data_IF_828432135488
#
_entry.id   IF_828432135488
#
_cell.length_a   1.000
_cell.length_b   1.000
_cell.length_c   1.000
_cell.angle_alpha   90.00
_cell.angle_beta   90.00
_cell.angle_gamma   90.00
#
_symmetry.space_group_name_H-M   'P 1'
#
loop_
_entity.id
_entity.type
_entity.pdbx_description
1 polymer ?
#
# COMPACT_ATOMS: atom_id res chain seq x y z
N UNK A 1 12.05 -9.39 61.44
CA UNK A 1 13.00 -9.40 60.41
C UNK A 1 12.42 -9.33 58.95
N UNK A 2 11.85 -8.08 58.49
CA UNK A 2 11.21 -8.11 57.34
C UNK A 2 12.33 -8.13 55.83
N UNK A 3 12.15 -9.10 55.19
CA UNK A 3 12.75 -9.58 53.94
C UNK A 3 12.25 -8.52 52.61
N UNK A 4 12.73 -7.15 52.57
CA UNK A 4 12.05 -5.99 51.56
C UNK A 4 13.40 -6.84 50.09
N UNK A 5 12.65 -7.60 49.41
CA UNK A 5 12.77 -8.02 47.98
C UNK A 5 12.69 -6.40 46.86
N UNK A 6 13.79 -6.56 46.49
CA UNK A 6 14.32 -5.48 46.04
C UNK A 6 13.23 -5.22 44.21
N UNK A 7 13.08 -3.93 44.14
CA UNK A 7 11.52 -3.89 43.04
C UNK A 7 12.80 -3.31 41.72
N UNK A 8 12.77 -4.49 40.49
CA UNK A 8 13.59 -4.44 39.58
C UNK A 8 12.86 -2.88 39.17
N UNK A 9 13.50 -1.95 38.83
CA UNK A 9 13.29 -0.46 38.13
C UNK A 9 13.21 -1.01 36.58
N UNK A 10 12.16 -1.39 35.80
CA UNK A 10 12.05 -1.47 34.45
C UNK A 10 12.10 -0.34 34.18
N UNK A 11 13.23 0.62 33.77
CA UNK A 11 13.06 1.79 33.18
C UNK A 11 12.28 1.96 31.85
N UNK A 12 11.32 3.19 32.54
CA UNK A 12 9.76 3.47 31.83
C UNK A 12 10.53 4.70 30.97
N UNK A 13 10.53 3.84 29.52
CA UNK A 13 10.76 4.49 28.49
C UNK A 13 9.61 5.59 28.32
N UNK A 14 10.42 6.96 28.18
CA UNK A 14 9.68 8.27 28.38
C UNK A 14 8.62 8.64 27.23
N UNK A 15 8.28 7.68 26.08
CA UNK A 15 7.15 8.57 25.17
C UNK A 15 6.24 7.96 25.53
N UNK A 16 5.01 8.33 24.91
CA UNK A 16 3.71 8.40 25.48
C UNK A 16 3.00 6.82 24.32
N UNK A 17 2.37 6.22 25.00
CA UNK A 17 2.04 5.20 23.98
C UNK A 17 1.61 5.59 22.57
N UNK A 18 1.07 6.69 22.44
CA UNK A 18 0.25 7.40 21.78
C UNK A 18 1.49 7.68 20.61
N UNK A 19 2.87 7.76 21.00
CA UNK A 19 4.05 8.18 20.10
C UNK A 19 4.67 7.21 19.44
N UNK A 20 4.36 6.47 20.24
CA UNK A 20 5.00 5.09 19.86
C UNK A 20 4.27 4.16 18.59
N UNK A 21 2.71 4.47 18.56
CA UNK A 21 1.68 4.23 17.77
C UNK A 21 2.17 4.63 16.37
N UNK A 22 2.27 5.76 16.23
CA UNK A 22 2.72 6.27 15.25
C UNK A 22 4.61 6.50 14.25
N UNK A 23 5.38 6.55 15.99
CA UNK A 23 6.38 6.46 15.32
C UNK A 23 7.13 5.15 14.62
N UNK A 24 6.30 3.89 15.15
CA UNK A 24 6.44 2.67 14.31
C UNK A 24 6.23 2.63 12.69
N UNK A 25 5.04 2.87 12.58
CA UNK A 25 4.48 2.92 10.86
C UNK A 25 5.59 4.05 10.18
N UNK A 26 5.59 5.57 10.69
CA UNK A 26 6.83 6.20 10.18
C UNK A 26 7.58 5.66 9.62
N UNK A 27 8.90 4.96 10.56
CA UNK A 27 10.12 4.64 10.53
C UNK A 27 10.16 3.76 9.36
N UNK A 28 8.91 2.39 9.40
CA UNK A 28 8.63 1.23 8.25
C UNK A 28 8.47 2.16 6.60
N UNK A 29 7.75 3.10 7.01
CA UNK A 29 7.51 4.02 5.75
C UNK A 29 8.94 4.58 5.27
N UNK A 30 9.84 5.20 6.39
CA UNK A 30 11.04 5.90 5.65
C UNK A 30 11.81 4.52 5.24
N UNK A 31 11.93 3.60 5.77
CA UNK A 31 12.62 2.83 5.50
C UNK A 31 12.37 1.88 3.68
N UNK A 32 10.80 1.65 4.04
CA UNK A 32 10.34 1.56 2.75
C UNK A 32 10.65 2.51 1.54
N UNK A 33 10.45 3.51 1.93
CA UNK A 33 11.03 5.15 0.85
C UNK A 33 12.39 5.14 0.49
N UNK A 34 13.45 4.91 1.67
CA UNK A 34 14.99 4.96 1.05
C UNK A 34 15.15 3.77 -0.01
N UNK A 35 14.13 2.41 0.37
CA UNK A 35 14.70 1.32 -0.41
C UNK A 35 14.26 1.67 -1.80
N UNK A 36 13.19 2.10 -1.89
CA UNK A 36 12.19 2.35 -3.37
C UNK A 36 13.03 3.42 -4.01
N UNK A 37 13.37 4.38 -3.15
CA UNK A 37 14.44 5.49 -3.85
C UNK A 37 15.79 5.03 -4.80
N UNK A 38 16.27 3.85 -3.42
CA UNK A 38 17.56 3.65 -3.74
C UNK A 38 17.54 2.14 -4.96
N UNK A 39 16.31 1.63 -5.59
CA UNK A 39 16.31 0.70 -5.80
C UNK A 39 15.03 0.46 -7.44
N UNK A 40 14.23 1.53 -6.91
CA UNK A 40 13.93 2.05 -7.97
C UNK A 40 14.02 3.47 -8.74
N UNK A 41 13.68 4.80 -8.18
CA UNK A 41 14.38 5.31 -8.31
C UNK A 41 15.65 5.93 -8.73
N UNK A 42 16.73 5.44 -8.63
CA UNK A 42 17.81 5.71 -8.87
C UNK A 42 18.01 5.07 -10.30
N UNK A 43 17.65 4.03 -10.75
CA UNK A 43 18.36 3.33 -11.90
C UNK A 43 16.66 3.70 -12.73
N UNK A 44 15.92 4.26 -12.51
CA UNK A 44 15.09 4.96 -13.65
C UNK A 44 14.36 2.97 -13.69
N UNK A 45 13.97 2.77 -12.74
CA UNK A 45 13.33 1.14 -13.42
C UNK A 45 12.01 1.02 -14.12
N UNK A 46 11.11 2.06 -13.23
CA UNK A 46 10.06 2.55 -14.07
C UNK A 46 10.22 2.66 -15.31
N UNK A 47 11.27 3.47 -15.94
CA UNK A 47 11.29 3.61 -17.02
C UNK A 47 11.93 3.43 -18.27
N UNK A 48 12.92 2.15 -17.56
CA UNK A 48 13.90 1.34 -18.21
C UNK A 48 13.87 -0.14 -17.56
N UNK A 49 12.62 -0.81 -17.28
CA UNK A 49 12.56 -1.93 -16.73
C UNK A 49 13.40 -3.48 -17.10
N UNK A 50 15.11 -3.00 -16.26
CA UNK A 50 15.92 -4.67 -16.48
C UNK A 50 14.90 -5.56 -15.82
N UNK A 51 15.05 -6.57 -16.53
CA UNK A 51 14.76 -7.78 -15.51
C UNK A 51 14.60 -7.99 -14.34
N UNK A 52 16.41 -8.48 -14.27
CA UNK A 52 16.62 -8.34 -12.97
C UNK A 52 16.91 -7.26 -11.53
N UNK A 53 16.97 -6.03 -12.18
CA UNK A 53 16.63 -5.45 -10.95
C UNK A 53 15.31 -4.94 -10.70
N UNK A 54 14.43 -5.59 -11.58
CA UNK A 54 12.86 -5.44 -11.51
C UNK A 54 12.38 -6.56 -10.51
N UNK A 55 13.13 -7.52 -10.80
CA UNK A 55 12.57 -8.68 -10.00
C UNK A 55 13.47 -8.38 -8.35
N UNK A 56 14.60 -7.91 -8.26
CA UNK A 56 15.08 -7.93 -6.96
C UNK A 56 14.36 -6.31 -6.17
N UNK A 57 13.98 -5.41 -6.43
CA UNK A 57 12.62 -4.51 -6.18
C UNK A 57 11.66 -5.04 -5.81
N UNK A 58 11.18 -6.21 -6.74
CA UNK A 58 9.72 -6.35 -6.35
C UNK A 58 10.03 -7.42 -5.43
N UNK A 59 11.17 -8.11 -4.99
CA UNK A 59 10.99 -8.74 -3.71
C UNK A 59 11.24 -8.21 -2.60
N UNK A 60 12.37 -7.30 -2.25
CA UNK A 60 12.64 -6.62 -1.39
C UNK A 60 11.80 -5.71 -1.08
N UNK A 61 11.70 -4.46 -2.07
CA UNK A 61 10.96 -3.59 -1.59
C UNK A 61 9.65 -3.63 -1.92
N UNK A 62 9.31 -4.41 -2.55
CA UNK A 62 7.57 -4.27 -2.81
C UNK A 62 7.09 -5.53 -1.49
N UNK A 63 7.29 -7.01 -2.01
CA UNK A 63 7.02 -8.13 -0.97
C UNK A 63 7.56 -8.45 0.47
N UNK A 64 8.60 -8.02 0.90
CA UNK A 64 9.59 -8.18 2.22
C UNK A 64 8.90 -6.82 3.08
N UNK A 65 9.53 -5.62 2.38
CA UNK A 65 9.08 -4.23 2.98
C UNK A 65 7.90 -3.43 2.88
N UNK A 66 7.39 -3.86 1.79
CA UNK A 66 6.14 -3.07 1.20
C UNK A 66 4.64 -3.70 1.57
N UNK A 67 4.87 -5.38 1.92
CA UNK A 67 3.74 -5.60 1.58
C UNK A 67 3.92 -7.40 3.60
N UNK A 68 4.69 -7.40 4.06
CA UNK A 68 5.14 -8.28 4.39
C UNK A 68 5.65 -7.37 5.92
N UNK A 69 6.28 -6.40 5.96
CA UNK A 69 6.49 -5.63 7.00
C UNK A 69 5.59 -5.05 8.11
N UNK A 70 4.97 -4.41 6.86
CA UNK A 70 3.17 -3.92 7.53
C UNK A 70 2.26 -4.77 8.09
N UNK A 71 2.40 -5.70 7.55
CA UNK A 71 1.42 -6.90 8.11
C UNK A 71 1.56 -7.18 9.51
N UNK A 72 3.34 -7.43 10.02
CA UNK A 72 4.09 -7.85 11.00
C UNK A 72 4.10 -6.88 11.83
N UNK A 73 4.20 -5.51 11.68
CA UNK A 73 3.57 -4.47 12.74
C UNK A 73 2.30 -4.34 12.93
N UNK A 74 1.34 -4.42 11.81
CA UNK A 74 -0.46 -4.45 12.04
C UNK A 74 -0.44 -5.54 12.92
N UNK A 75 -0.04 -7.41 13.15
CA UNK A 75 -0.40 -7.87 13.64
C UNK A 75 -0.06 -7.81 14.70
N UNK A 76 1.14 -6.98 15.55
CA UNK A 76 1.25 -6.56 16.85
C UNK A 76 0.22 -6.00 17.44
N UNK A 77 -0.58 -4.62 16.85
CA UNK A 77 -1.65 -3.50 16.70
C UNK A 77 -2.73 -4.66 17.14
N UNK A 78 -3.14 -5.89 16.33
CA UNK A 78 -4.14 -6.72 16.39
C UNK A 78 -4.26 -8.05 17.80
N UNK A 79 -3.34 -7.95 17.85
CA UNK A 79 -2.55 -9.02 19.22
C UNK A 79 -3.26 -8.15 20.64
N UNK A 80 -3.35 -6.76 20.25
CA UNK A 80 -3.69 -5.75 21.73
C UNK A 80 -4.66 -5.48 21.67
N UNK A 81 -6.15 -6.14 20.71
CA UNK A 81 -6.91 -5.71 20.79
C UNK A 81 -7.62 -4.68 20.03
N UNK A 82 -6.73 -3.76 19.71
CA UNK A 82 -7.13 -2.23 19.19
C UNK A 82 -7.72 -1.65 17.98
N UNK A 83 -7.76 -2.74 17.07
CA UNK A 83 -7.99 -2.82 15.83
C UNK A 83 -8.82 -3.95 15.17
N UNK A 84 -10.01 -4.17 14.65
CA UNK A 84 -10.78 -5.04 14.04
C UNK A 84 -10.11 -5.70 12.57
N UNK A 85 -10.31 -6.39 11.82
CA UNK A 85 -9.84 -7.25 10.95
C UNK A 85 -10.51 -6.01 9.44
N UNK A 86 -11.80 -5.90 9.62
CA UNK A 86 -12.28 -4.98 8.64
C UNK A 86 -12.31 -3.61 8.51
N UNK A 87 -11.66 -3.30 9.73
CA UNK A 87 -11.00 -1.85 9.63
C UNK A 87 -9.53 -1.37 8.82
N UNK A 88 -8.85 -2.30 8.75
CA UNK A 88 -7.74 -2.53 7.98
C UNK A 88 -7.92 -2.86 6.53
N UNK A 89 -9.14 -2.82 6.34
CA UNK A 89 -9.69 -3.39 4.56
C UNK A 89 -9.47 -4.71 4.23
N UNK A 90 -9.00 -5.64 5.33
CA UNK A 90 -9.16 -7.66 5.09
C UNK A 90 -10.69 -7.54 5.12
N UNK A 91 -11.35 -7.37 3.81
CA UNK A 91 -12.92 -7.77 3.69
C UNK A 91 -13.09 -9.21 3.78
N UNK A 92 -14.81 -9.84 3.59
CA UNK A 92 -14.53 -11.31 3.24
C UNK A 92 -14.32 -11.52 1.74
N UNK A 93 -13.50 -12.69 1.49
CA UNK A 93 -13.01 -13.13 0.38
C UNK A 93 -14.34 -12.82 -0.75
N UNK A 94 -15.44 -13.32 -0.59
CA UNK A 94 -16.31 -12.89 -1.58
C UNK A 94 -16.73 -11.41 -2.07
N UNK A 95 -16.65 -10.72 -1.24
CA UNK A 95 -16.96 -9.31 -1.08
C UNK A 95 -15.82 -8.41 -2.11
N UNK A 96 -14.37 -9.25 -1.23
CA UNK A 96 -13.28 -8.37 -2.13
C UNK A 96 -13.26 -9.19 -3.79
N UNK A 97 -13.69 -10.07 -4.24
CA UNK A 97 -13.56 -10.65 -5.65
C UNK A 97 -14.69 -9.95 -6.22
N UNK A 98 -16.03 -9.44 -5.92
CA UNK A 98 -16.99 -8.61 -6.50
C UNK A 98 -16.48 -7.88 -6.53
N UNK A 99 -15.85 -6.62 -5.36
CA UNK A 99 -14.93 -5.49 -5.85
C UNK A 99 -13.94 -5.21 -6.46
N UNK A 100 -12.54 -6.23 -6.95
CA UNK A 100 -11.88 -6.74 -7.90
C UNK A 100 -12.65 -6.64 -8.81
N UNK A 101 -13.76 -7.56 -9.39
CA UNK A 101 -14.17 -7.60 -10.49
C UNK A 101 -14.85 -6.32 -11.00
N UNK A 102 -15.47 -5.56 -10.18
CA UNK A 102 -16.50 -4.42 -10.69
C UNK A 102 -15.16 -3.28 -10.96
N UNK A 103 -14.38 -3.19 -10.17
CA UNK A 103 -13.20 -2.19 -10.85
C UNK A 103 -12.30 -2.32 -11.49
N UNK A 104 -11.60 -3.98 -11.59
CA UNK A 104 -11.21 -4.47 -13.13
C UNK A 104 -11.99 -4.18 -14.23
N UNK A 105 -13.37 -4.01 -14.01
CA UNK A 105 -14.24 -4.06 -15.21
C UNK A 105 -14.47 -2.70 -15.17
N UNK A 106 -14.48 -1.62 -14.67
CA UNK A 106 -14.54 -0.37 -14.82
C UNK A 106 -13.22 0.34 -14.90
N UNK A 107 -11.92 0.07 -14.11
CA UNK A 107 -10.42 0.01 -14.85
C UNK A 107 -10.12 -0.03 -16.39
N UNK A 108 -10.77 -1.24 -16.88
CA UNK A 108 -10.43 -1.44 -17.81
C UNK A 108 -11.46 -0.67 -19.11
N UNK A 109 -12.64 -0.44 -18.75
CA UNK A 109 -13.85 0.58 -19.24
C UNK A 109 -13.16 2.44 -19.60
N UNK A 110 -12.43 2.26 -18.78
CA UNK A 110 -11.98 4.03 -18.27
C UNK A 110 -10.81 3.93 -19.36
N UNK A 111 -9.51 2.88 -19.41
CA UNK A 111 -8.57 2.84 -20.35
C UNK A 111 -8.88 2.63 -21.47
N UNK A 112 -10.09 2.03 -22.00
CA UNK A 112 -10.63 2.27 -23.44
C UNK A 112 -10.81 3.29 -23.84
N UNK A 113 -11.47 4.31 -22.52
CA UNK A 113 -12.18 5.09 -23.37
C UNK A 113 -11.30 6.66 -23.63
N UNK A 114 -10.23 6.52 -22.58
CA UNK A 114 -9.31 7.68 -22.47
C UNK A 114 -8.32 7.07 -23.52
N UNK A 115 -8.14 5.86 -24.13
CA UNK A 115 -7.28 5.02 -24.72
C UNK A 115 -5.63 5.45 -24.18
N UNK A 116 -4.70 5.67 -23.55
CA UNK A 116 -3.49 5.60 -23.59
C UNK A 116 -2.56 5.02 -24.51
N UNK A 117 -3.17 3.78 -24.82
CA UNK A 117 -2.16 2.52 -25.30
C UNK A 117 -2.89 2.16 -26.78
N UNK A 118 -4.19 3.23 -27.10
CA UNK A 118 -4.90 2.83 -28.33
C UNK A 118 -5.34 1.06 -28.20
N UNK A 119 -5.69 0.47 -29.72
CA UNK A 119 -5.93 -0.65 -29.76
C UNK A 119 -4.74 -2.06 -28.64
N UNK A 120 -3.82 -2.06 -28.31
CA UNK A 120 -2.96 -1.93 -27.72
C UNK A 120 -3.02 -3.49 -26.39
N UNK A 121 -4.17 -4.45 -26.38
CA UNK A 121 -3.61 -4.46 -24.86
C UNK A 121 -3.20 -5.26 -24.33
N UNK A 122 -1.91 -6.31 -24.92
CA UNK A 122 -0.40 -6.38 -24.45
C UNK A 122 0.22 -5.09 -24.17
N UNK A 123 0.45 -3.74 -24.47
CA UNK A 123 1.00 -2.94 -23.65
C UNK A 123 -0.13 -2.81 -22.23
N UNK A 124 -1.36 -2.45 -22.51
CA UNK A 124 -1.56 -2.34 -21.06
C UNK A 124 -1.80 -3.50 -20.40
N UNK A 125 -2.02 -5.09 -20.55
CA UNK A 125 -1.56 -5.83 -19.73
C UNK A 125 0.19 -5.35 -19.26
N UNK A 126 0.79 -5.60 -19.97
CA UNK A 126 2.81 -5.25 -19.33
C UNK A 126 2.45 -4.12 -18.44
N UNK A 127 1.82 -3.10 -18.75
CA UNK A 127 1.93 -1.88 -17.53
C UNK A 127 1.17 -1.86 -16.25
N UNK A 128 0.18 -3.16 -16.56
CA UNK A 128 -0.59 -3.25 -15.21
C UNK A 128 0.44 -3.91 -14.22
N UNK A 129 1.29 -4.71 -15.02
CA UNK A 129 1.72 -6.08 -14.23
C UNK A 129 3.03 -5.41 -13.66
N UNK A 130 4.07 -4.18 -14.63
CA UNK A 130 4.61 -3.48 -14.06
C UNK A 130 4.10 -2.57 -12.86
N UNK A 131 3.65 -1.93 -12.84
CA UNK A 131 2.63 -0.91 -11.88
C UNK A 131 2.36 -1.75 -10.35
N UNK A 132 1.85 -3.48 -11.28
CA UNK A 132 1.03 -3.73 -9.78
C UNK A 132 1.72 -4.14 -8.71
N UNK A 133 3.15 -4.33 -8.24
CA UNK A 133 3.91 -4.69 -7.08
C UNK A 133 4.25 -3.15 -6.39
N UNK A 134 4.17 -2.17 -6.79
CA UNK A 134 4.77 -0.88 -6.58
C UNK A 134 3.11 -0.37 -5.98
N UNK A 135 1.82 -0.15 -6.56
CA UNK A 135 0.88 -0.13 -6.63
C UNK A 135 0.21 -1.24 -4.83
N UNK A 136 0.45 -2.51 -5.05
CA UNK A 136 0.24 -3.22 -3.52
C UNK A 136 1.03 -2.94 -2.57
N UNK A 137 2.63 -2.66 -2.08
CA UNK A 137 3.15 -2.13 -1.73
C UNK A 137 2.82 -1.21 -1.41
N UNK A 138 2.69 0.21 -1.77
CA UNK A 138 2.09 1.29 -1.59
C UNK A 138 0.71 1.59 -0.80
N UNK A 139 0.20 0.70 -1.61
CA UNK A 139 -1.51 0.38 -0.61
C UNK A 139 -1.20 -0.41 0.71
N UNK A 140 -0.59 -1.07 1.70
CA UNK A 140 -0.06 -1.71 2.23
C UNK A 140 0.59 -0.65 3.13
N UNK A 141 1.38 0.11 3.03
CA UNK A 141 2.19 0.81 3.60
C UNK A 141 1.90 2.32 4.13
N UNK A 142 1.20 2.47 3.06
CA UNK A 142 1.01 4.57 3.08
C UNK A 142 -0.70 4.10 3.71
N UNK A 143 -1.34 2.85 3.21
CA UNK A 143 -3.15 3.20 3.70
C UNK A 143 -3.51 2.29 4.54
N UNK A 144 -2.67 1.05 4.72
CA UNK A 144 -3.10 -0.31 5.40
C UNK A 144 -2.70 -0.07 6.90
N UNK A 145 -0.95 0.57 6.75
CA UNK A 145 -0.24 0.29 7.88
C UNK A 145 -0.74 2.02 8.64
N UNK A 146 -0.21 3.17 7.44
CA UNK A 146 0.03 4.48 8.11
C UNK A 146 -1.48 4.96 8.22
N UNK A 147 -2.11 4.70 7.23
CA UNK A 147 -3.44 5.32 7.55
C UNK A 147 -4.65 4.88 8.59
N UNK A 148 -4.79 3.43 8.80
CA UNK A 148 -4.68 2.64 10.12
C UNK A 148 -4.43 3.25 11.59
N UNK A 149 -3.48 3.53 11.47
CA UNK A 149 -3.09 4.20 12.89
C UNK A 149 -2.82 5.72 12.82
N UNK A 150 -3.28 5.75 11.93
CA UNK A 150 -3.64 7.85 12.02
C UNK A 150 -4.69 7.49 12.70
N UNK A 151 -5.65 6.68 11.83
CA UNK A 151 -7.29 7.00 11.87
C UNK A 151 -7.50 6.11 13.88
N UNK A 152 -6.48 5.83 14.14
CA UNK A 152 -6.68 5.00 15.57
C UNK A 152 -6.36 6.18 16.27
N UNK A 153 -5.41 6.99 16.44
CA UNK A 153 -4.94 8.38 16.78
C UNK A 153 -5.69 9.31 17.16
N UNK A 154 -6.47 9.67 16.02
CA UNK A 154 -7.44 10.68 15.74
C UNK A 154 -9.37 9.86 16.50
N UNK A 155 -8.89 9.14 17.04
CA UNK A 155 -10.43 8.25 17.29
C UNK A 155 -11.17 9.00 18.22
N UNK A 156 -10.36 9.84 19.04
CA UNK A 156 -11.27 10.85 20.14
C UNK A 156 -11.67 11.96 19.52
N UNK A 157 -11.42 12.47 18.38
CA UNK A 157 -12.19 13.65 17.57
C UNK A 157 -13.28 12.78 16.43
N UNK A 158 -13.45 11.63 16.96
CA UNK A 158 -15.08 11.13 16.14
C UNK A 158 -14.19 11.01 13.91
N UNK A 159 -15.50 10.17 13.30
CA UNK A 159 -14.99 9.75 11.91
C UNK A 159 -14.68 11.11 11.02
N UNK A 160 -15.65 12.33 11.98
CA UNK A 160 -14.72 13.94 10.89
C UNK A 160 -13.73 14.07 11.16
N UNK A 161 -13.04 13.78 12.45
CA UNK A 161 -11.66 14.43 12.15
C UNK A 161 -10.19 13.87 11.58
N UNK A 162 -10.72 12.17 12.04
CA UNK A 162 -10.16 10.88 11.79
C UNK A 162 -10.06 10.29 10.41
N UNK A 163 -11.48 10.54 9.70
CA UNK A 163 -11.23 10.17 8.14
C UNK A 163 -10.33 11.39 7.16
N UNK A 164 -10.64 12.55 7.19
CA UNK A 164 -9.80 13.65 6.57
C UNK A 164 -8.08 13.46 6.86
N UNK A 165 -8.05 13.58 7.80
CA UNK A 165 -6.61 13.59 8.68
C UNK A 165 -6.00 12.27 7.71
N UNK A 166 -6.52 11.01 7.58
CA UNK A 166 -5.62 10.22 7.10
C UNK A 166 -5.73 9.92 5.52
N UNK A 167 -6.77 10.61 5.24
CA UNK A 167 -6.53 10.98 4.00
C UNK A 167 -5.74 11.75 3.52
N UNK A 168 -5.28 13.07 3.91
CA UNK A 168 -4.40 13.96 3.62
C UNK A 168 -3.46 13.58 3.51
N UNK A 169 -3.45 12.67 4.72
CA UNK A 169 -1.70 12.52 4.94
C UNK A 169 -0.83 11.14 4.50
N UNK A 170 -1.86 10.22 4.24
CA UNK A 170 -1.85 9.21 3.14
C UNK A 170 -1.50 9.64 1.97
N UNK A 171 -2.37 10.49 1.39
CA UNK A 171 -2.18 11.02 0.08
C UNK A 171 -0.71 11.96 -0.32
N UNK A 172 -0.44 12.71 1.19
CA UNK A 172 1.51 13.22 0.86
C UNK A 172 2.24 12.11 1.10
N UNK A 173 2.04 10.89 1.62
CA UNK A 173 3.10 10.07 1.85
C UNK A 173 2.92 8.97 0.32
N UNK A 174 1.94 9.05 -0.39
CA UNK A 174 1.81 8.40 -1.38
C UNK A 174 2.10 9.91 -2.57
N UNK A 175 2.38 10.05 -2.55
CA UNK A 175 3.04 11.35 -3.73
C UNK A 175 4.16 11.38 -3.08
N UNK A 176 4.85 11.15 -2.06
CA UNK A 176 6.13 11.06 -2.49
C UNK A 176 6.92 9.64 -2.24
N UNK A 177 5.94 8.92 -2.31
CA UNK A 177 6.51 7.61 -2.56
C UNK A 177 6.99 7.35 -4.28
N UNK A 178 5.48 8.17 -4.74
CA UNK A 178 5.64 8.20 -6.53
C UNK A 178 6.33 9.30 -6.82
N UNK A 179 6.98 10.45 -6.40
CA UNK A 179 8.44 11.04 -6.42
C UNK A 179 9.57 10.29 -6.37
N UNK A 180 9.87 9.62 -5.25
CA UNK A 180 10.73 8.25 -5.22
C UNK A 180 11.08 7.75 -5.84
N UNK A 181 10.01 7.00 -6.67
CA UNK A 181 10.20 6.02 -7.63
C UNK A 181 10.46 6.45 -9.12
N UNK A 182 9.53 7.71 -9.57
CA UNK A 182 9.60 8.02 -10.87
C UNK A 182 10.59 9.71 -10.83
N UNK A 183 11.72 9.08 -11.45
CA UNK A 183 12.78 10.91 -11.87
C UNK A 183 11.94 11.59 -12.64
N UNK A 184 11.55 11.05 -13.29
CA UNK A 184 10.64 12.05 -14.13
C UNK A 184 9.71 12.85 -13.74
N UNK A 185 9.12 12.65 -12.57
CA UNK A 185 7.75 13.57 -12.02
C UNK A 185 8.66 14.14 -10.69
N UNK A 186 10.06 13.97 -10.40
CA UNK A 186 10.93 14.27 -10.03
C UNK A 186 11.36 15.28 -10.28
N UNK A 187 12.01 15.41 -11.85
CA UNK A 187 12.50 16.67 -12.48
C UNK A 187 11.52 17.68 -13.24
N UNK A 188 10.14 17.16 -13.21
CA UNK A 188 9.03 18.35 -13.54
C UNK A 188 8.75 19.15 -12.43
N UNK A 189 8.86 18.26 -10.78
CA UNK A 189 8.81 19.03 -9.55
C UNK A 189 7.04 19.26 -9.50
N UNK A 190 6.12 18.76 -10.43
CA UNK A 190 4.53 18.86 -9.91
C UNK A 190 4.34 17.37 -8.99
N UNK A 191 4.01 18.13 -8.13
CA UNK A 191 3.55 17.39 -7.45
C UNK A 191 2.06 16.81 -7.26
N UNK A 192 1.15 17.84 -8.41
CA UNK A 192 -0.28 17.99 -8.18
C UNK A 192 -0.87 16.49 -8.97
N UNK A 193 -0.30 15.87 -9.87
CA UNK A 193 -0.86 14.53 -10.55
C UNK A 193 -0.89 13.60 -9.00
N UNK A 194 0.68 13.22 -8.33
CA UNK A 194 0.83 12.15 -7.65
C UNK A 194 -0.08 12.78 -6.35
N UNK A 195 -0.48 13.75 -5.86
CA UNK A 195 -1.50 13.82 -4.76
C UNK A 195 -2.96 13.73 -5.05
N UNK A 196 -3.12 14.34 -5.99
CA UNK A 196 -4.48 13.89 -6.94
C UNK A 196 -4.85 12.61 -6.65
N UNK A 197 -3.72 11.22 -7.02
CA UNK A 197 -4.03 10.29 -7.53
C UNK A 197 -3.84 9.36 -6.01
N UNK A 198 -3.49 10.25 -5.30
CA UNK A 198 -3.15 9.74 -3.68
C UNK A 198 -4.32 9.63 -3.01
N UNK A 199 -5.14 11.42 -3.26
CA UNK A 199 -6.29 11.47 -2.52
C UNK A 199 -7.53 10.27 -3.14
N UNK A 200 -7.34 10.68 -4.68
CA UNK A 200 -9.08 9.85 -5.13
C UNK A 200 -8.68 8.27 -4.59
N UNK A 201 -7.46 7.93 -4.18
CA UNK A 201 -6.57 6.16 -3.55
C UNK A 201 -7.27 6.51 -2.15
N UNK A 202 -7.08 7.28 -2.11
CA UNK A 202 -7.18 7.60 -0.16
C UNK A 202 -9.24 7.51 0.27
N UNK A 203 -9.55 8.22 -0.40
CA UNK A 203 -11.09 7.97 -0.34
C UNK A 203 -11.39 7.28 -0.28
N UNK A 204 -10.80 6.22 -1.86
CA UNK A 204 -11.69 4.87 -2.32
C UNK A 204 -11.56 3.70 -1.11
N UNK A 205 -9.78 3.76 -0.53
CA UNK A 205 -9.52 3.43 0.43
C UNK A 205 -10.60 3.42 1.76
N UNK A 206 -10.67 4.18 1.80
CA UNK A 206 -11.19 4.67 3.70
C UNK A 206 -12.70 4.11 3.48
N UNK A 207 -13.26 4.67 2.16
CA UNK A 207 -14.78 4.41 1.95
C UNK A 207 -15.58 2.60 2.23
N UNK A 208 -14.64 2.11 0.65
CA UNK A 208 -14.54 0.58 0.48
C UNK A 208 -13.47 -0.23 1.66
N UNK A 209 -12.72 0.08 2.53
CA UNK A 209 -11.78 -0.62 3.16
C UNK A 209 -11.59 -2.17 2.08
N UNK A 210 -11.21 -2.35 1.73
CA UNK A 210 -10.47 -3.19 0.58
C UNK A 210 -8.93 -3.06 0.05
N UNK A 211 -8.10 -3.63 0.64
CA UNK A 211 -6.33 -3.64 -0.07
C UNK A 211 -6.20 -3.85 -1.82
N UNK A 212 -7.05 -4.92 -1.70
CA UNK A 212 -7.00 -5.51 -2.91
C UNK A 212 -7.98 -4.65 -3.90
N UNK A 213 -9.18 -4.13 -3.72
CA UNK A 213 -9.64 -3.58 -4.45
C UNK A 213 -8.82 -1.80 -4.84
N UNK A 214 -8.07 -1.70 -3.81
CA UNK A 214 -7.32 -0.13 -3.53
C UNK A 214 -6.80 -0.90 -4.66
N UNK A 215 -5.34 -1.26 -4.61
CA UNK A 215 -4.46 -1.86 -5.86
C UNK A 215 -4.89 -1.98 -6.99
N UNK A 216 -6.27 -2.15 -7.33
CA UNK A 216 -6.55 -2.19 -8.50
C UNK A 216 -6.64 -0.44 -8.95
N UNK A 217 -7.49 -0.12 -7.93
CA UNK A 217 -7.75 1.49 -8.13
C UNK A 217 -6.33 2.50 -8.42
N UNK A 218 -5.34 2.12 -7.47
CA UNK A 218 -3.74 2.66 -7.70
C UNK A 218 -3.11 2.79 -9.04
N UNK A 219 -3.31 1.12 -9.30
CA UNK A 219 -2.55 0.52 -10.42
C UNK A 219 -3.11 1.33 -11.70
N UNK A 220 -4.47 1.57 -11.81
CA UNK A 220 -5.47 1.87 -12.78
C UNK A 220 -5.04 3.52 -12.96
N UNK A 221 -5.55 3.88 -12.12
CA UNK A 221 -4.84 5.55 -11.78
C UNK A 221 -3.51 5.92 -12.31
N UNK A 222 -2.50 5.28 -11.76
CA UNK A 222 -0.93 5.49 -12.17
C UNK A 222 -0.80 5.19 -13.70
N UNK A 223 -1.46 4.41 -14.15
CA UNK A 223 -1.72 4.16 -15.77
C UNK A 223 -2.29 5.29 -16.77
N UNK A 224 -3.79 5.49 -16.15
CA UNK A 224 -4.16 7.00 -16.94
C UNK A 224 -3.14 7.94 -16.88
N UNK A 225 -2.37 7.95 -15.34
CA UNK A 225 -1.71 9.36 -15.54
C UNK A 225 -0.36 9.63 -16.08
N UNK A 226 -0.48 8.55 -17.28
CA UNK A 226 0.47 8.30 -18.39
C UNK A 226 1.99 8.54 -17.17
N UNK A 227 2.11 7.38 -15.71
CA UNK A 227 3.08 7.61 -15.06
C UNK A 227 4.19 6.21 -15.69
N UNK A 228 4.01 6.05 -16.98
CA UNK A 228 4.48 4.80 -17.56
C UNK A 228 4.34 5.61 -18.77
N UNK A 229 5.65 5.34 -19.59
CA UNK A 229 5.43 6.18 -21.17
C UNK A 229 5.30 5.36 -22.39
N UNK A 230 4.77 4.93 -23.34
CA UNK A 230 4.40 3.91 -24.23
C UNK A 230 5.79 3.12 -25.17
N UNK A 231 6.19 4.96 -25.19
CA UNK A 231 7.48 4.32 -26.31
C UNK A 231 8.71 3.58 -26.31
N UNK A 232 8.83 3.06 -25.02
CA UNK A 232 9.90 2.14 -24.84
C UNK A 232 9.45 0.91 -24.27
N UNK A 233 8.01 0.66 -24.34
CA UNK A 233 7.63 -0.37 -23.35
C UNK A 233 6.77 -1.63 -24.00
N UNK A 234 7.40 -1.48 -25.54
CA UNK A 234 6.58 -2.83 -26.31
C UNK A 234 7.45 -4.59 -25.93
N UNK A 235 8.26 -4.16 -25.39
CA UNK A 235 9.35 -5.53 -25.45
C UNK A 235 10.22 -5.93 -24.16
N UNK A 236 10.21 -4.92 -23.36
CA UNK A 236 10.57 -5.44 -21.75
C UNK A 236 9.91 -5.35 -20.85
N UNK A 237 8.50 -4.72 -20.89
CA UNK A 237 7.00 -5.16 -20.25
C UNK A 237 6.76 -6.73 -20.56
N UNK A 238 6.97 -7.39 -21.38
CA UNK A 238 7.16 -8.80 -21.92
C UNK A 238 7.84 -9.65 -21.03
N UNK A 239 8.66 -9.14 -20.47
CA UNK A 239 10.02 -10.36 -20.00
C UNK A 239 9.29 -11.13 -19.13
N UNK A 240 9.25 -12.44 -19.36
CA UNK A 240 8.94 -13.50 -18.08
C UNK A 240 9.11 -12.71 -16.86
N UNK A 241 10.57 -12.50 -16.52
CA UNK A 241 10.39 -12.26 -14.72
C UNK A 241 9.43 -10.75 -14.97
N UNK A 242 9.58 -10.31 -15.15
CA UNK A 242 8.44 -9.03 -15.33
C UNK A 242 7.00 -9.64 -15.14
N UNK A 243 6.72 -10.65 -15.48
CA UNK A 243 5.30 -11.44 -15.19
C UNK A 243 5.59 -11.76 -13.87
N UNK A 244 6.60 -13.07 -13.80
CA UNK A 244 6.88 -13.87 -12.92
C UNK A 244 7.19 -12.64 -11.68
N UNK A 245 7.66 -12.07 -11.41
CA UNK A 245 7.44 -10.97 -10.29
C UNK A 245 5.97 -10.50 -9.82
N UNK A 246 5.31 -10.10 -10.76
CA UNK A 246 4.03 -9.20 -10.71
C UNK A 246 3.63 -10.52 -9.96
N UNK A 247 3.12 -11.96 -10.66
CA UNK A 247 2.48 -12.81 -10.20
C UNK A 247 2.38 -12.79 -8.60
N UNK A 248 4.10 -12.90 -8.27
CA UNK A 248 4.60 -13.50 -6.82
C UNK A 248 4.16 -12.29 -6.03
N UNK A 249 4.32 -10.82 -6.54
CA UNK A 249 3.43 -9.99 -5.82
C UNK A 249 1.57 -10.15 -5.81
N UNK A 250 1.09 -10.35 -6.66
CA UNK A 250 -0.29 -11.07 -6.88
C UNK A 250 -0.48 -12.16 -5.50
N UNK A 251 0.84 -13.28 -5.84
CA UNK A 251 0.15 -14.13 -4.62
C UNK A 251 0.46 -13.73 -3.33
N UNK A 252 1.43 -12.93 -3.29
CA UNK A 252 1.75 -12.65 -2.10
C UNK A 252 0.76 -11.44 -1.38
N UNK A 253 -0.08 -10.76 -1.96
CA UNK A 253 -1.02 -10.05 -1.92
C UNK A 253 -2.35 -11.00 -1.56
N UNK A 254 -2.47 -11.64 -1.88
CA UNK A 254 -3.72 -12.75 -1.84
C UNK A 254 -3.64 -13.60 -0.59
N UNK A 255 -2.22 -14.21 -0.42
CA UNK A 255 -1.72 -14.98 0.39
C UNK A 255 -2.24 -14.00 1.50
N UNK A 256 -1.88 -13.03 2.08
CA UNK A 256 -2.21 -12.03 3.22
C UNK A 256 -4.04 -12.61 3.88
N UNK A 257 -5.08 -12.34 2.83
CA UNK A 257 -6.30 -12.25 3.69
C UNK A 257 -6.14 -13.57 3.96
N UNK A 258 -6.38 -14.55 3.32
CA UNK A 258 -5.96 -16.00 3.46
C UNK A 258 -5.07 -16.44 5.02
N UNK A 259 -4.02 -15.92 4.94
CA UNK A 259 -3.09 -16.30 6.29
C UNK A 259 -3.98 -15.77 7.48
N UNK A 260 -4.42 -14.18 7.33
CA UNK A 260 -4.96 -13.56 8.72
C UNK A 260 -6.63 -14.30 8.85
N UNK A 261 -7.15 -14.80 7.73
CA UNK A 261 -8.67 -15.23 8.15
C UNK A 261 -8.40 -16.97 9.04
N UNK A 262 -7.13 -17.23 8.26
CA UNK A 262 -6.80 -18.79 9.22
C UNK A 262 -5.91 -18.96 10.59
N UNK A 263 -5.93 -17.67 10.77
CA UNK A 263 -4.90 -16.76 12.20
C UNK A 263 -5.67 -16.43 13.38
N UNK A 264 -6.42 -15.59 12.81
CA UNK A 264 -7.60 -14.90 13.62
C UNK A 264 -8.49 -15.04 13.24
N UNK A 265 -9.42 -15.48 14.32
CA UNK A 265 -10.53 -15.28 14.65
C UNK A 265 -11.53 -14.53 14.93
N UNK A 266 -12.34 -13.44 14.33
CA UNK A 266 -12.56 -11.57 14.63
C UNK A 266 -13.49 -12.11 16.10
N UNK A 267 -13.27 -11.53 17.18
CA UNK A 267 -13.70 -11.63 17.96
C UNK A 267 -14.87 -10.83 17.92
N UNK A 268 -16.04 -11.53 17.89
CA UNK A 268 -17.36 -10.06 17.57
C UNK A 268 -17.27 -9.81 19.18
N UNK A 269 -16.71 -8.60 19.22
CA UNK A 269 -16.94 -7.82 20.63
C UNK A 269 -18.55 -7.23 20.13
N UNK A 270 -19.14 -8.42 21.22
CA UNK A 270 -21.30 -7.62 21.48
C UNK A 270 -20.90 -6.40 22.01
N UNK A 271 -21.19 -5.22 21.26
CA UNK A 271 -21.30 -4.24 22.35
C UNK A 271 -22.73 -4.40 22.97
N UNK A 272 -22.50 -4.48 24.81
CA UNK A 272 -23.38 -4.56 25.40
C UNK A 272 -23.80 -3.26 25.66
N UNK A 273 -25.25 -3.47 24.70
CA UNK A 273 -26.14 -2.22 25.07
C UNK A 273 -26.63 -2.58 26.29
#
# INVERSE_FOLDING_TARGET
>A
MSNVTPTHATASNPYSPAVRLLAIPLLVYLAWLLETFLLAGMPRLLEEPDPVAFAVYTGISCIFTGMILPLLCIRKAFLSGAVNMFQIGFSSSRRTLILCSLIGIAGYALVLLFSPFGPDRLAFAGACLLLLPTAAASVMVCWALFGTHIQAFFREGGAVLSIPTGIVTTSILFAAAIVAVNPAIRMEGSLFWPVCIGMGAALFFFAVRDVCATVMVVTGLLILSGTVIPDSFSWQAISPAVWLSSLLAGAALGAIPVYLHRNYTTIVVRTQD
#
